data_IF_705397315305
#
_entry.id   IF_705397315305
#
_cell.length_a   1.000
_cell.length_b   1.000
_cell.length_c   1.000
_cell.angle_alpha   90.00
_cell.angle_beta   90.00
_cell.angle_gamma   90.00
#
_symmetry.space_group_name_H-M   'P 1'
#
loop_
_entity.id
_entity.type
_entity.pdbx_description
1 polymer ?
#
# COMPACT_ATOMS: atom_id res chain seq x y z
N UNK A 1 6.16 80.30 26.08
CA UNK A 1 6.04 79.19 26.76
C UNK A 1 6.54 77.93 25.90
N UNK A 2 7.59 77.13 25.95
CA UNK A 2 8.13 76.31 25.76
C UNK A 2 8.66 76.96 23.97
N UNK A 3 9.88 77.24 24.16
CA UNK A 3 11.62 76.89 24.16
C UNK A 3 11.62 75.62 23.68
N UNK A 4 12.74 74.79 23.13
CA UNK A 4 13.98 75.27 22.47
C UNK A 4 14.24 74.81 21.42
N UNK A 5 16.06 74.58 21.09
CA UNK A 5 16.54 75.88 20.13
C UNK A 5 17.92 74.86 19.07
N UNK A 6 18.25 75.58 18.32
CA UNK A 6 20.09 75.76 17.43
C UNK A 6 19.98 74.52 16.35
N UNK A 7 20.52 75.20 15.70
CA UNK A 7 21.38 74.78 14.38
C UNK A 7 22.85 74.08 14.69
N UNK A 8 23.57 73.25 13.81
CA UNK A 8 24.57 73.92 12.71
C UNK A 8 24.54 73.09 11.49
N UNK A 9 24.76 73.47 10.18
CA UNK A 9 26.29 74.11 9.69
C UNK A 9 27.36 73.03 9.40
N UNK A 10 27.91 73.10 8.24
CA UNK A 10 28.83 72.50 7.34
C UNK A 10 29.23 71.14 7.69
N UNK A 11 29.83 70.43 6.78
CA UNK A 11 31.23 70.42 5.95
C UNK A 11 31.71 69.31 4.45
N UNK A 12 31.71 69.64 3.66
CA UNK A 12 32.95 68.72 2.97
C UNK A 12 32.50 67.08 2.79
N UNK A 13 32.98 66.76 1.84
CA UNK A 13 33.36 66.23 0.81
C UNK A 13 33.20 65.17 0.46
N UNK A 14 33.44 64.91 -1.10
CA UNK A 14 33.65 63.70 -1.97
C UNK A 14 33.89 62.29 -1.83
N UNK A 15 33.33 61.62 -2.58
CA UNK A 15 34.09 60.17 -2.72
C UNK A 15 33.16 59.84 -4.08
N UNK A 16 33.88 59.68 -5.47
CA UNK A 16 33.07 58.88 -6.30
C UNK A 16 33.28 57.82 -6.40
N UNK A 17 32.20 56.76 -5.87
CA UNK A 17 31.87 54.87 -5.76
C UNK A 17 31.57 54.71 -7.11
N UNK A 18 32.17 54.04 -8.26
CA UNK A 18 31.52 53.29 -9.50
C UNK A 18 30.61 52.57 -8.53
N UNK A 19 29.17 52.57 -9.09
CA UNK A 19 28.42 51.40 -8.48
C UNK A 19 28.19 50.82 -10.13
N UNK A 20 29.34 49.22 -9.36
CA UNK A 20 29.27 48.01 -10.73
C UNK A 20 27.86 47.59 -10.29
N UNK A 21 27.02 47.23 -11.24
CA UNK A 21 25.75 46.53 -11.31
C UNK A 21 25.88 45.00 -11.10
N UNK A 22 25.34 44.43 -10.51
CA UNK A 22 25.12 42.87 -9.79
C UNK A 22 24.53 42.66 -10.93
N UNK A 23 25.23 41.51 -11.87
CA UNK A 23 24.10 41.05 -12.80
C UNK A 23 23.49 39.72 -12.02
N UNK A 24 21.94 40.15 -11.94
CA UNK A 24 21.07 38.92 -11.65
C UNK A 24 21.34 38.08 -12.34
N UNK A 25 21.78 36.59 -11.57
CA UNK A 25 21.57 35.60 -12.42
C UNK A 25 20.47 35.07 -11.93
N UNK A 26 19.18 34.86 -13.04
CA UNK A 26 18.11 34.29 -12.99
C UNK A 26 18.64 33.19 -12.74
N UNK A 27 18.51 32.36 -11.91
CA UNK A 27 18.42 30.97 -12.03
C UNK A 27 17.19 30.42 -12.46
N UNK A 28 17.71 29.54 -13.74
CA UNK A 28 15.79 28.84 -14.22
C UNK A 28 15.70 27.74 -13.19
N UNK A 29 15.15 27.55 -12.39
CA UNK A 29 15.24 26.49 -11.47
C UNK A 29 14.37 25.48 -12.00
N UNK A 30 14.67 25.07 -13.56
CA UNK A 30 13.92 24.00 -13.78
C UNK A 30 14.11 22.99 -12.87
N UNK A 31 12.82 22.75 -12.20
CA UNK A 31 12.11 21.59 -11.15
C UNK A 31 12.68 20.52 -11.75
N UNK A 32 13.60 20.16 -12.13
CA UNK A 32 13.89 18.78 -12.65
C UNK A 32 12.89 17.72 -11.79
N UNK A 33 11.96 17.31 -12.33
CA UNK A 33 11.09 16.30 -12.00
C UNK A 33 12.05 15.16 -11.47
N UNK A 34 12.21 14.74 -10.55
CA UNK A 34 12.69 13.63 -10.38
C UNK A 34 12.12 12.49 -10.88
N UNK A 35 13.49 11.50 -12.12
CA UNK A 35 12.42 10.57 -12.94
C UNK A 35 11.75 9.75 -11.97
N UNK A 36 10.56 9.33 -12.07
CA UNK A 36 9.76 7.66 -11.64
C UNK A 36 10.97 6.77 -11.90
N UNK A 37 11.20 6.51 -10.53
CA UNK A 37 11.99 5.18 -10.27
C UNK A 37 11.01 3.73 -11.02
N UNK A 38 11.96 3.49 -12.30
CA UNK A 38 11.28 2.37 -12.85
C UNK A 38 11.07 1.29 -11.62
N UNK A 39 9.57 0.69 -11.15
CA UNK A 39 9.72 0.26 -9.92
C UNK A 39 10.18 -1.48 -10.96
N UNK A 40 10.46 -1.91 -10.54
CA UNK A 40 10.62 -3.61 -11.00
C UNK A 40 10.04 -4.25 -10.36
N UNK A 41 9.02 -4.96 -11.18
CA UNK A 41 8.54 -6.53 -10.12
C UNK A 41 9.42 -6.95 -9.40
N UNK A 42 9.07 -7.28 -8.03
CA UNK A 42 9.90 -8.16 -6.97
C UNK A 42 9.11 -9.59 -6.93
N UNK A 43 9.94 -10.67 -7.06
CA UNK A 43 9.70 -12.01 -7.06
C UNK A 43 9.99 -12.77 -5.70
N UNK A 44 8.73 -13.20 -5.18
CA UNK A 44 8.55 -13.89 -3.83
C UNK A 44 8.30 -15.31 -3.94
N UNK A 45 9.01 -15.74 -2.88
CA UNK A 45 9.16 -17.28 -3.07
C UNK A 45 8.32 -17.65 -2.04
N UNK A 46 7.18 -18.66 -2.72
CA UNK A 46 6.14 -19.16 -2.14
C UNK A 46 6.33 -20.77 -1.65
N UNK A 47 6.75 -21.02 0.02
CA UNK A 47 7.57 -22.22 0.24
C UNK A 47 8.78 -22.05 -0.84
N UNK A 48 8.76 -23.75 -1.40
CA UNK A 48 10.09 -24.03 -2.28
C UNK A 48 9.65 -24.23 -3.29
N UNK A 49 8.09 -24.27 -3.70
CA UNK A 49 7.53 -25.11 -4.89
C UNK A 49 6.77 -24.01 -5.49
N UNK A 50 7.25 -22.59 -5.52
CA UNK A 50 5.42 -21.30 -5.85
C UNK A 50 6.77 -20.30 -5.73
N UNK A 51 5.97 -18.83 -6.94
CA UNK A 51 7.04 -18.34 -6.88
C UNK A 51 5.77 -16.93 -7.58
N UNK A 52 5.59 -15.48 -6.25
CA UNK A 52 4.91 -14.82 -6.78
C UNK A 52 5.56 -13.78 -7.28
N UNK A 53 5.42 -12.99 -8.77
CA UNK A 53 5.64 -11.70 -9.46
C UNK A 53 4.72 -10.59 -8.72
N UNK A 54 5.27 -10.17 -7.98
CA UNK A 54 4.49 -9.00 -7.25
C UNK A 54 4.70 -7.70 -8.18
N UNK A 55 3.30 -7.33 -8.84
CA UNK A 55 3.23 -5.98 -9.88
C UNK A 55 4.62 -4.76 -8.96
N UNK A 56 4.73 -4.19 -9.97
CA UNK A 56 6.11 -2.77 -9.59
C UNK A 56 5.22 -1.73 -9.13
N UNK A 57 3.94 -1.58 -9.23
CA UNK A 57 2.89 -0.53 -8.88
C UNK A 57 2.89 -0.99 -7.28
N UNK A 58 3.23 -2.02 -6.56
CA UNK A 58 2.65 -2.69 -5.08
C UNK A 58 3.86 -2.07 -4.46
N UNK A 59 4.26 -1.05 -3.60
CA UNK A 59 5.03 -0.70 -2.63
C UNK A 59 5.27 -1.41 -1.58
N UNK A 60 6.44 -1.68 -1.16
CA UNK A 60 6.82 -2.77 0.06
C UNK A 60 6.62 -1.50 0.92
N UNK A 61 6.28 -2.45 2.25
CA UNK A 61 5.82 -1.94 3.99
C UNK A 61 6.34 -2.70 4.88
N UNK A 62 6.57 -1.85 6.01
CA UNK A 62 7.23 -2.37 6.98
C UNK A 62 6.17 -4.05 7.59
N UNK A 63 6.17 -4.89 7.85
CA UNK A 63 5.49 -5.82 8.70
C UNK A 63 4.75 -5.09 10.00
N UNK A 64 3.88 -5.81 10.06
CA UNK A 64 2.83 -5.55 11.42
C UNK A 64 3.00 -6.37 12.94
N UNK A 65 3.52 -7.98 11.69
CA UNK A 65 4.11 -8.50 13.12
C UNK A 65 4.69 -9.80 12.51
N UNK A 66 5.50 -10.33 13.06
CA UNK A 66 5.92 -11.85 12.49
C UNK A 66 5.30 -13.12 11.76
N UNK A 67 4.35 -12.84 11.76
CA UNK A 67 2.93 -13.98 11.30
C UNK A 67 3.18 -13.71 9.67
N UNK A 68 3.59 -12.25 9.52
CA UNK A 68 3.58 -11.64 8.08
C UNK A 68 4.92 -11.64 7.61
N UNK A 69 4.82 -12.73 6.87
CA UNK A 69 6.28 -12.61 5.75
C UNK A 69 5.77 -11.52 4.62
N UNK A 70 5.67 -10.96 3.99
CA UNK A 70 5.67 -9.62 2.95
C UNK A 70 4.34 -9.21 3.06
N UNK A 71 4.73 -7.89 3.11
CA UNK A 71 3.78 -6.88 3.18
C UNK A 71 3.97 -5.48 1.99
N UNK A 72 2.83 -5.22 1.77
CA UNK A 72 3.52 -3.81 0.88
C UNK A 72 1.52 -3.54 0.55
N UNK A 73 1.80 -2.31 -0.27
CA UNK A 73 0.85 -0.97 -0.37
C UNK A 73 0.50 -0.84 -1.64
N UNK A 74 -0.64 -0.82 -2.24
CA UNK A 74 -1.65 -0.77 -3.37
C UNK A 74 -2.45 0.64 -3.39
N UNK A 75 -1.93 1.56 -4.40
CA UNK A 75 -2.56 3.10 -4.45
C UNK A 75 -3.76 2.61 -5.43
N UNK A 76 -4.85 4.10 -5.43
CA UNK A 76 -5.39 4.56 -6.74
C UNK A 76 -4.72 5.55 -7.22
N UNK A 77 -3.64 5.66 -8.14
CA UNK A 77 -2.70 7.24 -8.13
C UNK A 77 -1.73 7.23 -7.50
N UNK A 78 -1.24 8.68 -7.80
CA UNK A 78 0.27 8.78 -7.56
C UNK A 78 0.48 9.71 -6.67
N UNK A 79 1.44 9.96 -5.46
CA UNK A 79 1.69 10.69 -4.34
C UNK A 79 1.30 10.29 -3.50
N UNK A 80 1.95 10.79 -1.95
CA UNK A 80 1.35 10.57 -0.60
C UNK A 80 0.26 10.57 -0.12
N UNK A 81 -1.15 11.66 -1.45
CA UNK A 81 -2.39 11.62 -0.82
C UNK A 81 -2.95 10.77 -1.36
N UNK A 82 -2.71 9.48 -2.02
CA UNK A 82 -3.35 8.59 -2.50
C UNK A 82 -4.08 8.13 -1.64
N UNK A 83 -5.29 7.35 -2.17
CA UNK A 83 -6.07 6.30 -0.90
C UNK A 83 -4.69 5.23 -1.35
N UNK A 84 -4.97 4.13 -0.24
CA UNK A 84 -4.30 3.03 -0.87
C UNK A 84 -4.69 1.75 0.44
N UNK A 85 -4.49 0.48 -0.26
CA UNK A 85 -5.02 -0.42 0.54
C UNK A 85 -3.45 -1.45 0.86
N UNK A 86 -3.77 -2.09 1.77
CA UNK A 86 -2.32 -3.00 2.37
C UNK A 86 -2.83 -4.18 1.93
N UNK A 87 -1.78 -4.90 1.44
CA UNK A 87 -1.38 -6.11 0.93
C UNK A 87 -0.48 -6.99 1.80
N UNK A 88 -0.90 -8.41 2.34
CA UNK A 88 -0.12 -9.18 3.18
C UNK A 88 0.01 -10.17 2.64
N UNK A 89 1.00 -10.96 3.09
CA UNK A 89 1.12 -12.20 2.35
C UNK A 89 2.29 -13.77 3.81
N UNK A 90 1.34 -14.87 3.53
CA UNK A 90 1.98 -15.26 5.13
C UNK A 90 1.60 -16.60 4.65
N UNK A 91 2.23 -17.50 5.51
CA UNK A 91 1.89 -18.54 5.36
C UNK A 91 0.40 -19.47 6.20
N UNK A 92 -0.43 -20.19 5.50
CA UNK A 92 -2.01 -20.27 6.21
C UNK A 92 -1.77 -21.76 6.81
N UNK A 93 -3.22 -21.94 7.72
CA UNK A 93 -3.90 -22.90 8.83
C UNK A 93 -5.14 -23.25 8.27
N UNK A 94 -5.51 -24.31 8.67
CA UNK A 94 -7.66 -24.20 8.61
C UNK A 94 -7.63 -24.93 6.84
N UNK A 95 -9.07 -25.31 7.25
CA UNK A 95 -9.18 -25.33 5.72
C UNK A 95 -9.77 -24.23 4.91
N UNK A 96 -9.65 -24.31 3.51
CA UNK A 96 -10.04 -22.92 2.37
C UNK A 96 -11.50 -22.38 3.02
N UNK A 97 -12.41 -23.54 2.78
CA UNK A 97 -13.58 -23.10 3.07
C UNK A 97 -13.74 -21.97 4.59
N UNK A 98 -13.40 -22.74 5.56
CA UNK A 98 -13.31 -22.06 6.90
C UNK A 98 -12.92 -20.69 6.81
N UNK A 99 -11.60 -20.75 6.17
CA UNK A 99 -10.92 -19.50 5.86
C UNK A 99 -12.01 -18.18 5.00
N UNK A 100 -12.46 -18.42 4.43
CA UNK A 100 -13.01 -17.46 3.36
C UNK A 100 -14.23 -17.48 4.00
N UNK A 101 -15.48 -18.36 4.45
CA UNK A 101 -16.18 -18.22 5.29
C UNK A 101 -15.55 -16.53 6.55
N UNK A 102 -14.97 -16.81 6.95
CA UNK A 102 -14.44 -16.49 7.99
C UNK A 102 -14.01 -15.16 7.61
N UNK A 103 -13.40 -14.98 6.13
CA UNK A 103 -13.13 -13.85 6.09
C UNK A 103 -14.26 -12.31 5.43
N UNK A 104 -15.19 -13.28 4.73
CA UNK A 104 -16.78 -12.74 4.44
C UNK A 104 -17.63 -12.48 5.76
N UNK A 105 -17.38 -13.02 6.74
CA UNK A 105 -17.59 -13.10 8.42
C UNK A 105 -17.44 -11.48 8.75
N UNK A 106 -16.07 -10.69 8.21
CA UNK A 106 -15.25 -9.52 8.59
C UNK A 106 -16.48 -8.25 8.08
N UNK A 107 -17.24 -8.91 7.41
CA UNK A 107 -17.91 -7.90 6.38
C UNK A 107 -19.43 -7.62 7.02
N UNK A 108 -19.91 -6.48 6.78
CA UNK A 108 -21.43 -6.63 6.85
C UNK A 108 -21.89 -5.43 6.33
N UNK A 109 -22.91 -5.23 6.58
CA UNK A 109 -23.77 -3.81 5.87
C UNK A 109 -25.14 -4.61 4.85
N UNK A 110 -26.22 -3.71 4.57
CA UNK A 110 -26.81 -4.15 3.59
C UNK A 110 -26.90 -3.69 2.39
N UNK A 111 -25.39 -3.14 1.67
CA UNK A 111 -24.81 -3.25 0.29
C UNK A 111 -23.66 -4.32 0.43
N UNK A 112 -23.37 -5.05 1.29
CA UNK A 112 -22.47 -6.09 1.69
C UNK A 112 -22.44 -6.92 -0.11
N UNK A 113 -21.49 -6.80 -0.83
CA UNK A 113 -21.32 -8.09 -2.09
C UNK A 113 -19.88 -8.69 -2.11
N UNK A 114 -20.34 -10.33 -2.22
CA UNK A 114 -19.22 -11.03 -2.18
C UNK A 114 -19.34 -11.80 -3.47
N UNK A 115 -18.16 -12.21 -4.79
CA UNK A 115 -18.29 -12.71 -5.59
C UNK A 115 -16.36 -13.68 -5.39
N UNK A 116 -17.25 -14.88 -5.73
CA UNK A 116 -16.53 -16.51 -5.62
C UNK A 116 -16.60 -16.97 -4.56
N UNK A 117 -15.73 -17.88 -3.87
CA UNK A 117 -14.48 -18.19 -4.59
C UNK A 117 -14.54 -18.49 -5.73
N UNK A 118 -13.51 -18.32 -6.73
CA UNK A 118 -13.43 -18.92 -7.95
C UNK A 118 -12.24 -19.32 -7.81
N UNK A 119 -12.26 -20.72 -8.09
CA UNK A 119 -11.02 -21.69 -8.09
C UNK A 119 -10.17 -21.60 -9.53
N UNK A 120 -8.66 -21.68 -9.94
CA UNK A 120 -7.98 -21.74 -11.13
C UNK A 120 -6.60 -22.52 -10.53
N UNK A 121 -6.26 -23.32 -11.79
CA UNK A 121 -5.35 -23.97 -11.67
C UNK A 121 -3.70 -23.08 -12.12
N UNK A 122 -2.80 -23.26 -11.10
CA UNK A 122 -1.54 -22.88 -11.70
C UNK A 122 -0.38 -23.48 -11.70
N UNK A 123 0.36 -24.21 -12.51
CA UNK A 123 1.71 -25.02 -12.13
C UNK A 123 1.56 -26.18 -11.10
N UNK A 124 0.05 -26.60 -11.15
CA UNK A 124 -0.41 -27.45 -10.11
C UNK A 124 -1.11 -27.02 -8.83
N UNK A 125 -0.43 -25.78 -9.19
CA UNK A 125 -1.19 -25.20 -7.38
C UNK A 125 -2.67 -24.86 -7.75
N UNK A 126 -3.56 -24.79 -6.73
CA UNK A 126 -5.18 -24.75 -6.26
C UNK A 126 -5.27 -23.29 -6.15
N UNK A 127 -5.32 -22.28 -6.93
CA UNK A 127 -5.86 -20.83 -6.54
C UNK A 127 -6.89 -20.32 -6.07
N UNK A 128 -7.55 -20.18 -5.24
CA UNK A 128 -8.83 -20.04 -4.29
C UNK A 128 -8.44 -17.99 -4.16
N UNK A 129 -9.95 -17.21 -5.36
CA UNK A 129 -9.99 -15.79 -4.88
C UNK A 129 -11.15 -16.04 -4.89
N UNK A 130 -11.50 -14.64 -3.79
CA UNK A 130 -12.39 -14.12 -3.06
C UNK A 130 -12.01 -12.63 -3.11
N UNK A 131 -13.86 -12.14 -3.52
CA UNK A 131 -13.95 -10.36 -3.11
C UNK A 131 -14.72 -10.40 -2.52
N UNK A 132 -14.66 -9.52 -1.69
CA UNK A 132 -16.20 -8.86 -0.65
C UNK A 132 -15.91 -7.18 -0.33
N UNK A 133 -17.22 -6.79 -0.66
CA UNK A 133 -17.38 -5.40 -0.18
C UNK A 133 -18.60 -5.22 0.96
N UNK A 134 -18.13 -3.78 1.71
CA UNK A 134 -19.19 -3.35 2.36
C UNK A 134 -18.41 -3.00 3.98
N UNK A 135 -19.14 -2.94 4.72
CA UNK A 135 -18.44 -2.67 6.28
C UNK A 135 -17.36 -3.42 6.94
N UNK A 136 -16.10 -3.33 6.54
CA UNK A 136 -15.40 -4.33 7.08
C UNK A 136 -15.18 -3.86 9.01
N UNK A 137 -15.12 -4.38 9.41
CA UNK A 137 -14.93 -4.87 10.79
C UNK A 137 -13.37 -4.84 11.27
N UNK A 138 -12.54 -4.02 11.95
CA UNK A 138 -11.54 -3.62 12.70
C UNK A 138 -11.32 -3.39 13.78
N UNK A 139 -10.43 -4.15 14.68
CA UNK A 139 -9.97 -3.96 15.73
C UNK A 139 -9.14 -3.02 16.35
N UNK A 140 -9.72 -2.29 16.29
CA UNK A 140 -8.44 -0.89 17.19
C UNK A 140 -7.70 -1.06 18.44
N UNK A 141 -6.46 -0.74 18.76
CA UNK A 141 -5.95 -1.53 20.61
C UNK A 141 -6.43 -2.86 20.63
N UNK A 142 -5.06 -3.44 21.25
CA UNK A 142 -5.01 -4.66 21.92
C UNK A 142 -4.26 -5.73 20.75
N UNK A 143 -3.52 -6.70 20.98
CA UNK A 143 -2.92 -7.11 20.48
C UNK A 143 -3.64 -8.74 19.78
N UNK A 144 -3.51 -9.49 19.04
CA UNK A 144 -4.55 -10.70 18.27
C UNK A 144 -5.51 -11.03 19.48
N UNK A 145 -4.70 -11.23 20.85
CA UNK A 145 -5.54 -12.26 22.27
C UNK A 145 -6.03 -11.38 23.39
N UNK A 146 -5.77 -10.27 22.53
CA UNK A 146 -6.30 -8.86 24.48
C UNK A 146 -7.90 -8.41 23.32
N UNK A 147 -8.27 -8.20 24.33
CA UNK A 147 -9.70 -7.08 23.89
C UNK A 147 -9.17 -5.79 23.52
N UNK A 148 -10.04 -5.08 21.86
CA UNK A 148 -9.88 -4.11 21.37
C UNK A 148 -11.03 -3.86 21.35
N UNK A 149 -11.18 -2.36 20.41
CA UNK A 149 -12.59 -1.50 19.97
C UNK A 149 -12.78 -2.30 18.65
N UNK A 150 -14.10 -2.67 18.48
CA UNK A 150 -14.39 -2.92 16.97
C UNK A 150 -14.79 -1.17 16.56
N UNK A 151 -14.25 -1.40 15.12
CA UNK A 151 -14.04 -0.36 14.44
C UNK A 151 -15.41 -0.52 12.67
N UNK A 152 -15.82 -0.34 12.25
CA UNK A 152 -16.65 -0.25 11.70
C UNK A 152 -15.93 0.75 10.00
N UNK A 153 -15.25 0.37 9.18
CA UNK A 153 -14.96 1.16 8.13
C UNK A 153 -15.97 0.56 6.65
N UNK A 154 -16.80 1.56 6.35
CA UNK A 154 -17.77 1.50 5.12
C UNK A 154 -16.92 1.76 4.02
N UNK A 155 -17.27 1.55 2.78
CA UNK A 155 -16.91 1.43 1.78
C UNK A 155 -15.65 0.90 1.18
N UNK A 156 -15.24 -0.43 2.29
CA UNK A 156 -14.08 -0.89 2.01
C UNK A 156 -14.56 -2.35 1.34
N UNK A 157 -13.23 -2.74 0.72
CA UNK A 157 -13.55 -4.11 0.20
C UNK A 157 -12.00 -5.18 0.11
N UNK A 158 -12.14 -6.13 0.29
CA UNK A 158 -11.12 -7.10 0.13
C UNK A 158 -10.79 -7.71 -1.15
N UNK A 159 -9.89 -8.50 -1.46
CA UNK A 159 -9.12 -9.39 -2.54
C UNK A 159 -8.44 -10.32 -1.55
N UNK A 160 -9.21 -11.23 -1.56
CA UNK A 160 -8.33 -12.73 -0.36
C UNK A 160 -8.31 -13.89 -1.50
N UNK A 161 -6.94 -14.22 -1.37
CA UNK A 161 -6.56 -15.51 -2.17
C UNK A 161 -5.72 -16.82 -1.24
N UNK A 162 -5.84 -17.68 -1.26
CA UNK A 162 -5.23 -19.06 -0.79
C UNK A 162 -5.01 -20.44 -1.67
N UNK A 163 -3.46 -19.53 -1.79
CA UNK A 163 -2.87 -20.58 -3.02
C UNK A 163 -2.39 -21.97 -1.56
N UNK A 164 -3.15 -22.90 -2.55
CA UNK A 164 -2.69 -24.59 -2.56
C UNK A 164 -1.73 -24.81 -3.00
N UNK A 165 -0.76 -25.41 -1.91
CA UNK A 165 0.40 -25.96 -2.94
C UNK A 165 -0.10 -27.13 -3.34
N UNK A 166 0.45 -27.90 -4.35
CA UNK A 166 0.43 -29.27 -4.99
C UNK A 166 0.24 -29.89 -4.14
N UNK A 167 -0.25 -31.70 -4.08
CA UNK A 167 0.30 -32.51 -3.68
C UNK A 167 1.48 -32.87 -3.65
N UNK A 168 2.44 -33.27 -2.68
CA UNK A 168 3.93 -33.56 -2.97
C UNK A 168 4.14 -34.37 -1.45
N UNK A 169 5.46 -34.50 -1.32
CA UNK A 169 6.03 -35.25 -0.33
C UNK A 169 5.26 -34.75 1.46
N UNK A 170 5.54 -33.52 1.06
CA UNK A 170 4.72 -32.88 2.60
C UNK A 170 3.78 -33.82 3.03
N UNK A 171 3.47 -34.54 4.36
CA UNK A 171 2.51 -34.80 4.76
C UNK A 171 1.12 -33.78 4.90
N UNK A 172 1.34 -32.57 4.87
CA UNK A 172 0.40 -31.56 4.79
C UNK A 172 0.07 -30.59 3.54
N UNK A 173 -1.26 -30.71 2.39
CA UNK A 173 -0.96 -29.72 1.65
C UNK A 173 -0.95 -28.27 2.50
N UNK A 174 0.30 -27.44 1.99
CA UNK A 174 0.41 -26.18 2.78
C UNK A 174 0.06 -24.65 2.05
N UNK A 175 -0.86 -23.79 2.59
CA UNK A 175 -1.87 -23.08 2.22
C UNK A 175 -1.13 -21.69 2.54
N UNK A 176 -0.65 -20.82 1.70
CA UNK A 176 -0.40 -19.37 1.77
C UNK A 176 -1.44 -18.35 1.46
N UNK A 177 -1.67 -17.55 2.31
CA UNK A 177 -2.75 -16.59 2.02
C UNK A 177 -2.32 -14.93 1.50
N UNK A 178 -2.86 -14.75 0.41
CA UNK A 178 -2.32 -13.39 -0.11
C UNK A 178 -3.77 -12.94 0.33
N UNK A 179 -3.85 -11.16 0.98
CA UNK A 179 -4.63 -10.52 1.55
C UNK A 179 -4.55 -9.32 0.88
N UNK A 180 -5.20 -8.29 -0.10
CA UNK A 180 -5.84 -7.01 0.06
C UNK A 180 -6.89 -6.44 0.45
N UNK A 181 -6.67 -5.70 1.00
CA UNK A 181 -7.46 -5.05 2.01
C UNK A 181 -7.67 -3.48 1.96
N UNK A 182 -8.62 -2.44 1.73
CA UNK A 182 -8.57 -1.23 1.75
C UNK A 182 -10.17 -0.28 1.00
N UNK A 183 -9.76 0.76 0.93
CA UNK A 183 -10.79 1.45 0.45
C UNK A 183 -11.23 0.51 -1.12
N UNK A 184 -12.81 0.94 -1.53
CA UNK A 184 -13.43 0.02 -2.51
C UNK A 184 -12.89 0.00 -3.71
N UNK A 185 -12.72 1.81 -4.36
CA UNK A 185 -11.75 2.02 -4.47
C UNK A 185 -10.80 1.42 -5.17
N UNK A 186 -9.81 1.51 -4.37
CA UNK A 186 -8.06 1.05 -4.89
C UNK A 186 -8.56 -0.66 -5.05
N UNK A 187 -9.30 -1.56 -3.97
CA UNK A 187 -9.29 -2.59 -4.47
C UNK A 187 -9.74 -3.36 -5.72
N UNK A 188 -10.76 -2.04 -6.44
CA UNK A 188 -11.19 -2.22 -7.96
C UNK A 188 -10.14 -1.93 -8.59
N UNK A 189 -9.05 -0.55 -8.32
CA UNK A 189 -8.12 -0.30 -9.61
C UNK A 189 -7.05 -1.29 -9.44
N UNK A 190 -6.72 -2.13 -8.68
CA UNK A 190 -5.72 -2.85 -8.65
C UNK A 190 -6.35 -4.48 -8.67
N UNK A 191 -7.11 -4.96 -8.89
CA UNK A 191 -7.83 -6.43 -8.82
C UNK A 191 -7.41 -6.54 -9.90
N UNK A 192 -7.23 -6.18 -10.85
CA UNK A 192 -6.29 -7.64 -12.19
C UNK A 192 -4.75 -7.45 -12.22
N UNK A 193 -4.18 -6.46 -11.44
CA UNK A 193 -2.52 -7.11 -10.81
C UNK A 193 -2.77 -7.24 -9.64
N UNK A 194 -3.54 -8.10 -8.85
CA UNK A 194 -3.29 -8.63 -8.10
C UNK A 194 -3.76 -10.11 -8.06
N UNK A 195 -4.65 -10.12 -9.08
CA UNK A 195 -5.35 -11.41 -10.33
C UNK A 195 -4.23 -12.02 -10.78
N UNK A 196 -3.62 -11.46 -11.67
CA UNK A 196 -1.88 -11.53 -12.40
C UNK A 196 -1.16 -12.54 -11.62
N UNK A 197 -0.91 -11.60 -9.99
CA UNK A 197 -0.13 -11.66 -9.25
C UNK A 197 -0.05 -13.58 -8.60
N UNK A 198 -1.49 -13.66 -8.00
CA UNK A 198 -1.84 -14.60 -7.35
C UNK A 198 -1.20 -16.24 -8.08
N UNK A 199 -2.01 -15.60 -9.64
CA UNK A 199 -1.82 -17.00 -10.87
C UNK A 199 -0.55 -17.05 -11.04
N UNK A 200 0.50 -16.27 -10.88
CA UNK A 200 2.27 -16.11 -10.99
C UNK A 200 2.74 -17.64 -10.29
N UNK A 201 1.95 -18.06 -9.13
CA UNK A 201 2.46 -19.25 -8.27
C UNK A 201 2.87 -20.30 -8.61
N UNK A 202 2.57 -20.81 -9.72
CA UNK A 202 2.92 -22.14 -11.11
C UNK A 202 3.65 -21.60 -12.07
N UNK A 203 3.81 -20.30 -12.33
CA UNK A 203 4.55 -19.95 -13.59
C UNK A 203 5.92 -20.16 -13.43
#
# INVERSE_FOLDING_TARGET
MKFAPMRPLSILLASACLFAVPTIVVGDETATAEPATDAKSETINVFDSGTLVVPAEFKRAPKANNIIEHEFQASAGEGDEAETARLTMMPASGGVKANIDRWIGQFSGSDRKTVGPKETQSGGWTVHVVEVSGQYATRMGGGPFAGGRMVRNDGYAMLGAILVEPEGDSPRRRQYFVKMIGPESVIKANGESFKKMVTSVGQ
#
